data_IF_829128660188
#
_entry.id   IF_829128660188
#
_cell.length_a   1.000
_cell.length_b   1.000
_cell.length_c   1.000
_cell.angle_alpha   90.00
_cell.angle_beta   90.00
_cell.angle_gamma   90.00
#
_symmetry.space_group_name_H-M   'P 1'
#
loop_
_entity.id
_entity.type
_entity.pdbx_description
1 polymer ?
#
# COMPACT_ATOMS: atom_id res chain seq x y z
N UNK A 1 24.46 29.57 1.09
CA UNK A 1 25.23 28.05 0.92
C UNK A 1 24.24 27.24 1.72
N UNK A 2 23.35 26.42 1.34
CA UNK A 2 22.46 25.71 1.76
C UNK A 2 23.39 24.84 2.58
N UNK A 3 22.97 24.28 3.92
CA UNK A 3 23.25 23.60 4.90
C UNK A 3 23.37 22.20 4.97
N UNK A 4 23.54 20.74 5.14
CA UNK A 4 23.01 19.78 5.57
C UNK A 4 22.09 19.70 6.27
N UNK A 5 21.79 20.78 7.55
CA UNK A 5 20.48 20.72 8.09
C UNK A 5 19.43 20.72 6.74
N UNK A 6 19.34 21.21 6.06
CA UNK A 6 18.09 22.16 5.37
C UNK A 6 17.85 20.70 3.85
N UNK A 7 19.08 19.89 3.36
CA UNK A 7 18.89 19.05 2.22
C UNK A 7 18.35 17.70 3.44
N UNK A 8 18.49 17.60 4.79
CA UNK A 8 18.01 16.85 5.32
C UNK A 8 16.57 16.77 5.71
N UNK A 9 16.15 18.17 5.80
CA UNK A 9 14.64 18.43 5.84
C UNK A 9 14.08 17.89 4.45
N UNK A 10 14.24 18.13 3.17
CA UNK A 10 13.77 17.05 2.17
C UNK A 10 13.20 15.88 2.34
N UNK A 11 14.93 15.27 2.69
CA UNK A 11 14.60 13.97 2.56
C UNK A 11 13.90 13.21 3.61
N UNK A 12 13.92 14.05 4.87
CA UNK A 12 13.04 13.08 5.37
C UNK A 12 11.31 14.03 5.63
N UNK A 13 11.23 14.77 4.79
CA UNK A 13 10.04 15.34 4.73
C UNK A 13 9.29 14.58 3.30
N UNK A 14 9.98 14.37 2.52
CA UNK A 14 9.94 12.87 1.46
C UNK A 14 9.39 12.06 1.76
N UNK A 15 10.19 11.57 3.22
CA UNK A 15 10.48 9.88 3.28
C UNK A 15 8.69 9.83 4.43
N UNK A 16 8.96 10.81 5.13
CA UNK A 16 7.35 11.24 6.30
C UNK A 16 6.14 10.91 5.16
N UNK A 17 6.47 11.39 4.16
CA UNK A 17 4.98 12.00 3.31
C UNK A 17 5.12 10.71 2.62
N UNK A 18 5.83 9.78 1.94
CA UNK A 18 5.94 8.62 1.36
C UNK A 18 5.31 7.05 1.77
N UNK A 19 5.52 7.42 3.16
CA UNK A 19 4.78 6.24 4.72
C UNK A 19 3.75 6.36 4.71
N UNK A 20 3.37 8.01 4.52
CA UNK A 20 1.92 8.08 5.33
C UNK A 20 1.28 7.87 3.57
N UNK A 21 1.61 8.72 2.15
CA UNK A 21 1.09 7.72 0.95
C UNK A 21 0.81 6.43 0.85
N UNK A 22 1.84 5.41 1.34
CA UNK A 22 2.17 4.38 1.08
C UNK A 22 2.00 3.38 2.28
N UNK A 23 0.79 3.60 2.98
CA UNK A 23 0.58 2.75 4.50
C UNK A 23 1.34 1.18 4.75
N UNK A 24 0.97 0.92 3.51
CA UNK A 24 1.40 -0.70 3.47
C UNK A 24 2.96 -1.34 3.20
N UNK A 25 3.84 0.12 2.56
CA UNK A 25 4.80 -0.07 2.24
C UNK A 25 5.57 0.75 3.62
N UNK A 26 4.91 0.73 4.62
CA UNK A 26 5.51 1.38 5.39
C UNK A 26 6.08 0.32 6.64
N UNK A 27 4.14 -0.47 6.32
CA UNK A 27 4.45 -2.07 7.36
C UNK A 27 5.52 -2.85 6.96
N UNK A 28 5.70 -3.10 5.71
CA UNK A 28 6.85 -3.36 5.01
C UNK A 28 7.99 -3.67 5.04
N UNK A 29 8.26 -2.53 5.92
CA UNK A 29 10.01 -2.27 6.04
C UNK A 29 9.97 -1.82 7.66
N UNK A 30 8.77 -2.35 8.40
CA UNK A 30 8.78 -2.21 9.81
C UNK A 30 8.65 -0.57 10.06
N UNK A 31 7.91 -0.14 9.36
CA UNK A 31 7.29 1.57 10.25
C UNK A 31 6.13 1.28 10.25
N UNK A 32 5.37 1.03 11.48
CA UNK A 32 4.25 1.20 11.84
C UNK A 32 3.40 2.14 12.54
N UNK A 33 3.95 3.37 11.76
CA UNK A 33 2.62 4.58 12.03
C UNK A 33 1.72 4.96 11.40
N UNK A 34 1.20 3.44 10.24
CA UNK A 34 0.43 3.97 9.31
C UNK A 34 -0.37 2.47 9.19
N UNK A 35 -0.41 1.59 9.86
CA UNK A 35 -0.78 0.28 10.19
C UNK A 35 -2.36 0.08 10.50
N UNK A 36 -3.23 1.50 10.09
CA UNK A 36 -5.03 1.14 10.24
C UNK A 36 -4.90 2.01 9.06
N UNK A 37 -4.38 2.27 7.69
CA UNK A 37 -4.29 2.75 6.69
C UNK A 37 -4.01 2.26 5.45
N UNK A 38 -4.97 1.99 4.30
CA UNK A 38 -4.67 1.46 3.05
C UNK A 38 -4.55 2.95 2.00
N UNK A 39 -3.35 2.41 0.98
CA UNK A 39 -3.12 3.13 0.27
C UNK A 39 -4.37 3.73 -0.85
N UNK A 40 -4.65 4.53 -1.38
CA UNK A 40 -5.64 5.55 -2.47
C UNK A 40 -4.98 4.92 -3.83
N UNK A 41 -6.17 4.30 -4.35
CA UNK A 41 -6.10 3.90 -5.76
C UNK A 41 -6.65 4.35 -6.97
N UNK A 42 -7.03 6.02 -6.57
CA UNK A 42 -8.02 6.61 -7.61
C UNK A 42 -7.08 6.75 -8.47
N UNK A 43 -7.65 7.99 -9.55
CA UNK A 43 -7.08 8.45 -10.23
C UNK A 43 -6.94 9.85 -10.09
N UNK A 44 -7.44 10.19 -8.71
CA UNK A 44 -6.98 11.89 -8.17
C UNK A 44 -5.82 11.36 -7.25
N UNK A 45 -6.05 10.60 -6.44
CA UNK A 45 -4.98 9.90 -5.97
C UNK A 45 -3.60 10.36 -6.93
N UNK A 46 -3.07 9.14 -7.65
CA UNK A 46 -1.89 9.64 -8.21
C UNK A 46 -1.91 11.09 -9.24
N UNK A 47 -2.68 11.55 -9.72
CA UNK A 47 -2.58 13.09 -9.74
C UNK A 47 -2.03 14.26 -8.79
N UNK A 48 -2.43 13.63 -7.38
CA UNK A 48 -1.65 14.30 -6.11
C UNK A 48 -0.18 13.90 -6.05
N UNK A 49 -0.07 12.67 -6.28
CA UNK A 49 1.78 11.88 -6.12
C UNK A 49 1.61 12.06 -6.46
N UNK A 50 2.00 12.72 -8.21
CA UNK A 50 2.46 13.92 -9.17
C UNK A 50 3.07 14.74 -8.88
N UNK A 51 1.97 15.81 -8.55
CA UNK A 51 1.89 17.45 -8.26
C UNK A 51 3.14 16.96 -6.43
N UNK A 52 2.65 16.12 -5.69
CA UNK A 52 3.58 16.16 -4.84
C UNK A 52 5.12 15.99 -4.83
N UNK A 53 5.56 15.19 -5.79
CA UNK A 53 6.70 14.60 -6.15
C UNK A 53 7.40 15.84 -7.14
N UNK A 54 6.36 16.47 -7.97
CA UNK A 54 7.00 17.67 -8.72
C UNK A 54 7.82 18.72 -7.70
N UNK A 55 7.09 18.96 -6.58
CA UNK A 55 7.57 19.63 -5.34
C UNK A 55 8.66 19.65 -5.26
N UNK A 56 8.85 17.97 -4.41
CA UNK A 56 10.12 17.69 -3.96
C UNK A 56 11.19 17.67 -4.92
N UNK A 57 10.62 17.70 -6.48
CA UNK A 57 11.90 17.91 -7.56
C UNK A 57 12.60 19.39 -7.52
N UNK A 58 11.57 20.33 -7.94
CA UNK A 58 11.67 21.56 -7.79
C UNK A 58 12.58 21.91 -6.89
N UNK A 59 12.05 21.99 -5.59
CA UNK A 59 12.45 21.60 -4.42
C UNK A 59 14.13 20.76 -4.27
N UNK A 60 14.50 20.39 -4.61
CA UNK A 60 15.51 19.17 -4.98
C UNK A 60 17.06 20.00 -5.90
N UNK A 61 15.96 20.23 -6.75
CA UNK A 61 16.77 21.01 -7.88
C UNK A 61 17.39 22.22 -7.46
N UNK A 62 16.51 22.85 -6.79
CA UNK A 62 17.03 24.58 -6.14
C UNK A 62 18.16 23.95 -5.10
N UNK A 63 18.02 23.09 -4.23
CA UNK A 63 18.94 22.77 -3.33
C UNK A 63 20.34 22.19 -3.67
N UNK A 64 20.49 21.17 -5.05
CA UNK A 64 21.98 20.96 -5.56
C UNK A 64 21.92 22.24 -6.34
N UNK A 65 21.93 23.17 -6.70
CA UNK A 65 22.32 24.20 -7.65
C UNK A 65 22.94 25.41 -6.63
N UNK A 66 22.68 24.96 -5.18
CA UNK A 66 23.50 26.16 -4.30
C UNK A 66 24.52 25.33 -3.81
N UNK A 67 24.25 23.39 -3.68
CA UNK A 67 25.85 23.03 -2.70
C UNK A 67 27.04 22.67 -3.51
N UNK A 68 28.02 23.55 -3.16
CA UNK A 68 29.37 23.25 -3.87
C UNK A 68 30.94 22.94 -3.14
N UNK A 69 30.66 22.45 -2.39
CA UNK A 69 31.80 21.58 -1.51
C UNK A 69 31.82 20.50 -0.87
N UNK A 70 30.24 20.29 -0.81
CA UNK A 70 29.67 18.88 0.07
C UNK A 70 29.42 17.41 -1.17
N UNK A 71 30.54 16.56 -1.77
CA UNK A 71 29.92 16.06 -2.94
C UNK A 71 29.20 14.82 -2.13
N UNK A 72 29.29 14.42 -1.11
CA UNK A 72 27.78 13.36 -0.93
C UNK A 72 26.90 13.64 -1.06
N UNK A 73 26.76 15.13 -0.38
CA UNK A 73 25.13 15.80 0.03
C UNK A 73 24.76 16.19 -1.84
N UNK A 74 26.03 16.39 -2.90
CA UNK A 74 25.29 16.97 -4.44
C UNK A 74 25.10 15.12 -4.38
N UNK A 75 25.80 13.89 -4.26
CA UNK A 75 25.45 12.45 -4.75
C UNK A 75 23.95 12.08 -4.89
N UNK A 76 23.59 12.80 -3.18
CA UNK A 76 22.47 12.18 -2.29
C UNK A 76 21.26 13.17 -3.44
N UNK A 77 21.73 14.21 -3.15
CA UNK A 77 20.50 14.93 -3.85
C UNK A 77 20.72 14.26 -5.77
N UNK A 78 21.49 14.40 -6.37
CA UNK A 78 21.14 13.76 -7.63
C UNK A 78 20.69 12.44 -7.95
N UNK A 79 20.68 11.45 -6.53
CA UNK A 79 20.39 10.24 -6.76
C UNK A 79 18.79 10.58 -6.66
N UNK A 80 18.29 11.39 -5.63
CA UNK A 80 17.15 12.03 -5.34
C UNK A 80 16.25 12.39 -6.60
N UNK A 81 16.92 13.60 -7.42
CA UNK A 81 16.24 13.99 -8.75
C UNK A 81 16.10 13.00 -9.60
N UNK A 82 16.86 12.07 -9.44
CA UNK A 82 16.56 10.97 -11.05
C UNK A 82 15.84 10.02 -10.71
N UNK A 83 15.54 9.39 -8.89
CA UNK A 83 14.09 8.79 -8.56
C UNK A 83 13.05 9.35 -9.16
N UNK A 84 12.76 10.70 -8.34
CA UNK A 84 11.55 11.46 -8.53
C UNK A 84 11.38 12.28 -9.78
N UNK A 85 12.30 11.75 -10.93
CA UNK A 85 11.80 12.42 -12.08
C UNK A 85 11.40 10.91 -12.91
N UNK A 86 12.09 10.03 -12.55
CA UNK A 86 11.80 8.65 -12.96
C UNK A 86 10.47 8.42 -12.39
N UNK A 87 10.11 8.57 -11.66
CA UNK A 87 8.69 8.44 -10.90
C UNK A 87 7.54 9.24 -11.45
N UNK A 88 7.83 10.65 -11.27
CA UNK A 88 6.80 11.76 -12.22
C UNK A 88 6.71 10.71 -13.87
N UNK A 89 7.83 10.76 -14.81
CA UNK A 89 7.69 10.39 -16.17
C UNK A 89 6.90 8.70 -15.52
N UNK A 90 7.14 7.79 -15.00
CA UNK A 90 6.36 6.93 -14.72
C UNK A 90 4.74 6.96 -14.74
N UNK A 91 4.15 7.74 -13.77
CA UNK A 91 2.58 8.48 -13.93
C UNK A 91 2.62 8.50 -15.37
N UNK A 92 3.72 9.03 -16.48
CA UNK A 92 2.88 9.63 -17.33
C UNK A 92 2.82 8.38 -18.20
N UNK A 93 3.37 7.23 -18.17
CA UNK A 93 3.19 6.20 -18.85
C UNK A 93 2.14 5.38 -18.45
N UNK A 94 1.54 6.02 -17.41
CA UNK A 94 0.33 5.53 -16.67
C UNK A 94 0.37 3.88 -16.22
N UNK A 95 1.75 3.67 -15.34
CA UNK A 95 1.96 1.71 -15.18
C UNK A 95 0.64 1.70 -13.88
N UNK A 96 0.09 2.64 -13.12
CA UNK A 96 -0.97 2.46 -12.16
C UNK A 96 -2.29 1.86 -12.70
N UNK A 97 -2.02 1.95 -14.24
CA UNK A 97 -3.97 0.80 -14.82
C UNK A 97 -3.62 -0.26 -14.48
N UNK A 98 -2.50 -1.10 -13.97
CA UNK A 98 -2.24 -2.61 -14.14
C UNK A 98 -1.47 -2.81 -12.66
N UNK A 99 -2.68 -2.85 -11.60
CA UNK A 99 -2.20 -2.93 -10.04
C UNK A 99 -2.16 -4.73 -10.07
N UNK A 100 -2.57 -5.13 -10.97
CA UNK A 100 -2.45 -6.85 -10.85
C UNK A 100 -2.17 -7.45 -11.81
N UNK A 101 -1.18 -8.82 -12.26
CA UNK A 101 -1.17 -9.66 -12.42
C UNK A 101 -0.72 -11.01 -11.41
N UNK A 102 0.10 -12.14 -11.99
CA UNK A 102 0.22 -13.58 -11.62
C UNK A 102 1.45 -13.03 -10.46
N UNK A 103 2.12 -11.89 -10.36
CA UNK A 103 3.79 -11.97 -9.87
C UNK A 103 3.31 -11.03 -8.85
N UNK A 104 2.45 -9.80 -9.18
CA UNK A 104 2.07 -9.07 -7.85
C UNK A 104 0.38 -8.51 -8.31
N UNK A 105 0.36 -7.89 -6.89
CA UNK A 105 -1.21 -7.34 -6.55
C UNK A 105 -1.77 -7.63 -4.65
N UNK A 106 -2.58 -7.13 -4.66
CA UNK A 106 -3.58 -7.44 -3.80
C UNK A 106 -3.73 -8.74 -3.27
N UNK A 107 -3.93 -9.74 -4.09
CA UNK A 107 -4.00 -10.82 -3.68
C UNK A 107 -2.91 -11.30 -3.26
N UNK A 108 -1.44 -11.09 -3.45
CA UNK A 108 -0.28 -11.81 -2.75
C UNK A 108 0.13 -10.58 -1.28
N UNK A 109 0.26 -9.35 -2.06
CA UNK A 109 0.96 -8.71 -1.29
C UNK A 109 -0.33 -8.10 0.16
N UNK A 110 -1.59 -8.00 0.06
CA UNK A 110 -2.54 -8.22 1.37
C UNK A 110 -1.61 -9.05 2.24
N UNK A 111 -1.72 -10.51 2.23
CA UNK A 111 -1.37 -12.04 2.49
C UNK A 111 -0.03 -11.35 3.37
N UNK A 112 0.90 -11.15 2.92
CA UNK A 112 1.99 -11.00 3.22
C UNK A 112 2.03 -9.53 4.24
N UNK A 113 1.49 -8.95 3.95
CA UNK A 113 1.00 -7.19 4.63
C UNK A 113 0.69 -8.07 6.27
N UNK A 114 -0.28 -8.60 6.48
CA UNK A 114 -0.66 -9.46 7.69
C UNK A 114 0.39 -9.77 8.50
N UNK A 115 1.48 -10.64 8.03
CA UNK A 115 2.52 -10.88 8.43
C UNK A 115 3.30 -10.46 8.86
N UNK A 116 3.46 -9.13 8.56
CA UNK A 116 4.48 -8.32 8.77
C UNK A 116 3.92 -6.99 9.51
N UNK A 117 2.23 -7.20 10.26
CA UNK A 117 2.26 -6.58 11.41
C UNK A 117 2.32 -6.95 12.53
N UNK A 118 2.05 -5.76 13.25
CA UNK A 118 2.07 -5.89 14.91
C UNK A 118 1.01 -6.54 15.66
N UNK A 119 1.26 -6.84 16.87
CA UNK A 119 0.12 -7.82 17.52
C UNK A 119 0.07 -7.84 18.55
N UNK A 120 0.62 -6.67 19.31
CA UNK A 120 1.34 -6.53 20.93
C UNK A 120 0.40 -5.68 21.77
N UNK A 121 -0.46 -5.63 21.22
CA UNK A 121 -1.33 -4.78 22.21
C UNK A 121 -2.84 -4.53 21.19
N UNK A 122 -4.01 -4.60 22.15
CA UNK A 122 -5.24 -3.81 21.41
C UNK A 122 -5.65 -3.29 19.81
N UNK A 123 -4.38 -2.14 20.03
CA UNK A 123 -4.64 -0.83 18.77
C UNK A 123 -4.19 -2.25 17.96
N UNK A 124 -3.51 -2.60 17.94
CA UNK A 124 -2.52 -3.23 16.65
C UNK A 124 -4.30 -4.34 15.85
N UNK A 125 -4.39 -4.88 16.80
CA UNK A 125 -5.94 -5.93 16.26
C UNK A 125 -6.67 -4.81 15.42
N UNK A 126 -7.03 -3.38 16.30
CA UNK A 126 -7.95 -2.59 15.83
C UNK A 126 -7.20 -1.75 14.36
N UNK A 127 -5.80 -1.71 14.05
CA UNK A 127 -5.59 -1.59 12.80
C UNK A 127 -5.60 -2.45 11.83
N UNK A 128 -5.77 -3.50 12.21
CA UNK A 128 -6.11 -4.98 11.21
C UNK A 128 -7.46 -4.70 10.66
N UNK A 129 -8.38 -4.66 11.52
CA UNK A 129 -9.60 -4.41 11.41
C UNK A 129 -9.78 -3.10 10.00
N UNK A 130 -9.13 -2.14 10.47
CA UNK A 130 -9.51 -0.83 10.06
C UNK A 130 -9.02 -1.14 8.45
N UNK A 131 -8.14 -2.34 8.31
CA UNK A 131 -7.23 -2.61 6.75
C UNK A 131 -8.61 -3.10 6.12
N UNK A 132 -9.26 -4.52 6.96
CA UNK A 132 -10.19 -4.87 6.93
C UNK A 132 -11.37 -4.24 6.06
N UNK A 133 -11.83 -3.46 6.71
CA UNK A 133 -13.02 -2.31 6.72
C UNK A 133 -12.87 -1.70 5.07
N UNK A 134 -11.22 -1.21 5.04
CA UNK A 134 -10.96 -0.51 3.82
C UNK A 134 -10.88 -1.07 2.28
N UNK A 135 -10.58 -2.32 2.46
CA UNK A 135 -10.49 -2.81 1.17
C UNK A 135 -11.53 -2.74 -0.05
N UNK A 136 -12.76 -2.70 0.27
CA UNK A 136 -14.01 -2.22 -0.49
C UNK A 136 -13.64 -0.86 -1.10
N UNK A 137 -13.44 0.19 -0.40
CA UNK A 137 -12.91 1.56 -1.49
C UNK A 137 -11.42 1.06 -1.93
N UNK A 138 -10.52 0.52 -1.39
CA UNK A 138 -9.31 -0.27 -2.11
C UNK A 138 -9.78 -0.82 -3.40
N UNK A 139 -10.74 -1.62 -3.60
CA UNK A 139 -10.64 -2.59 -4.93
C UNK A 139 -11.47 -1.73 -5.66
N UNK A 140 -12.55 -0.92 -5.59
CA UNK A 140 -13.16 0.09 -5.95
C UNK A 140 -12.21 1.11 -6.65
N UNK A 141 -11.78 1.68 -6.08
CA UNK A 141 -10.33 1.91 -6.94
C UNK A 141 -9.57 1.92 -7.61
N UNK A 142 -9.03 0.42 -7.19
CA UNK A 142 -8.41 -0.62 -8.45
C UNK A 142 -9.38 -1.08 -9.58
N UNK A 143 -10.28 -1.04 -9.52
CA UNK A 143 -11.34 -1.93 -10.34
C UNK A 143 -11.64 -0.25 -11.47
N UNK A 144 -12.03 1.20 -10.82
CA UNK A 144 -11.43 2.52 -11.97
C UNK A 144 -10.33 3.24 -12.27
N UNK A 145 -9.37 2.19 -12.13
CA UNK A 145 -8.01 2.42 -12.80
C UNK A 145 -7.96 1.03 -14.05
N UNK A 146 -8.19 0.15 -13.57
CA UNK A 146 -8.13 -0.76 -14.16
C UNK A 146 -9.22 -0.84 -15.62
N UNK A 147 -10.42 -0.13 -15.22
CA UNK A 147 -10.64 0.38 -16.02
C UNK A 147 -10.76 1.84 -17.25
N UNK A 148 -10.01 2.42 -16.72
CA UNK A 148 -9.44 3.18 -17.60
C UNK A 148 -8.37 2.11 -18.42
N UNK A 149 -7.75 1.60 -17.93
CA UNK A 149 -6.60 0.70 -18.73
C UNK A 149 -7.51 0.10 -19.68
N UNK A 150 -8.80 -0.35 -19.63
CA UNK A 150 -9.26 -0.81 -20.62
C UNK A 150 -10.05 0.19 -21.68
N UNK A 151 -10.28 0.99 -21.16
CA UNK A 151 -10.92 1.76 -21.98
C UNK A 151 -9.91 2.59 -23.03
N UNK A 152 -8.38 2.76 -22.47
CA UNK A 152 -7.25 3.41 -23.47
C UNK A 152 -6.44 2.24 -24.12
N UNK A 153 -7.19 1.07 -23.95
CA UNK A 153 -6.08 0.03 -24.70
C UNK A 153 -5.47 -0.67 -23.90
N UNK A 154 -4.75 -0.62 -22.95
CA UNK A 154 -3.93 -0.41 -22.09
C UNK A 154 -3.81 -1.80 -20.57
N UNK A 155 -3.65 -3.13 -21.28
CA UNK A 155 -4.48 -4.36 -20.76
C UNK A 155 -2.80 -5.24 -20.12
N UNK A 156 -3.04 -6.22 -19.52
CA UNK A 156 -2.30 -6.99 -19.34
C UNK A 156 -2.54 -8.15 -20.61
N UNK A 157 -1.20 -8.74 -21.09
CA UNK A 157 -1.50 -10.02 -21.94
C UNK A 157 -1.75 -10.87 -21.22
N UNK A 158 -2.77 -11.76 -21.72
CA UNK A 158 -3.35 -12.93 -20.95
C UNK A 158 -2.32 -13.63 -20.23
N UNK A 159 -1.33 -14.34 -20.64
CA UNK A 159 -0.18 -15.36 -19.98
C UNK A 159 -0.02 -14.19 -18.53
N UNK A 160 -0.11 -13.42 -18.30
CA UNK A 160 0.62 -12.50 -16.91
C UNK A 160 -0.79 -12.20 -16.20
N UNK A 161 -1.93 -13.19 -16.78
CA UNK A 161 -3.08 -13.16 -15.77
C UNK A 161 -3.46 -14.86 -15.39
N UNK A 162 -2.64 -15.72 -15.82
CA UNK A 162 -3.38 -16.93 -15.87
C UNK A 162 -2.80 -17.11 -14.26
N UNK A 163 -4.03 -17.90 -13.82
CA UNK A 163 -3.66 -18.12 -12.48
C UNK A 163 -3.82 -17.31 -11.58
N UNK A 164 -4.59 -15.67 -11.42
CA UNK A 164 -4.76 -14.89 -11.07
C UNK A 164 -6.25 -14.95 -10.23
N UNK A 165 -6.95 -15.66 -10.87
CA UNK A 165 -8.49 -15.86 -10.50
C UNK A 165 -8.08 -16.87 -9.56
N UNK A 166 -7.62 -18.16 -10.09
CA UNK A 166 -7.15 -19.10 -8.44
C UNK A 166 -6.44 -18.79 -7.31
N UNK A 167 -5.84 -17.40 -7.54
CA UNK A 167 -5.03 -16.85 -6.47
C UNK A 167 -6.11 -16.39 -5.52
N UNK A 168 -6.85 -15.52 -5.91
CA UNK A 168 -7.85 -14.81 -5.17
C UNK A 168 -9.06 -15.68 -4.99
N UNK A 169 -9.10 -16.93 -5.50
CA UNK A 169 -10.42 -17.94 -5.16
C UNK A 169 -9.90 -18.70 -3.84
N UNK A 170 -8.55 -19.21 -3.59
CA UNK A 170 -7.34 -19.85 -2.50
C UNK A 170 -7.58 -18.66 -0.99
N UNK A 171 -8.22 -17.10 -1.02
CA UNK A 171 -8.74 -16.32 -0.22
C UNK A 171 -9.76 -16.11 0.49
N UNK A 172 -10.84 -16.85 -0.56
CA UNK A 172 -12.53 -16.85 -0.25
C UNK A 172 -12.50 -18.50 0.51
N UNK A 173 -11.80 -19.88 0.37
CA UNK A 173 -12.72 -20.93 -0.07
C UNK A 173 -12.61 -21.09 1.63
N UNK A 174 -11.71 -20.69 2.58
CA UNK A 174 -11.82 -21.09 4.20
C UNK A 174 -12.94 -20.21 4.98
N UNK A 175 -13.71 -21.30 6.21
CA UNK A 175 -14.41 -20.10 6.95
C UNK A 175 -13.65 -19.17 7.89
N UNK A 176 -14.29 -18.02 7.90
CA UNK A 176 -13.32 -16.95 8.53
C UNK A 176 -12.43 -17.39 9.10
N UNK A 177 -13.25 -18.05 10.60
CA UNK A 177 -11.95 -18.52 11.55
C UNK A 177 -11.30 -19.18 10.94
N UNK A 178 -11.33 -19.82 10.01
CA UNK A 178 -10.00 -21.07 9.65
C UNK A 178 -9.29 -20.13 8.59
N UNK A 179 -9.69 -19.12 8.11
CA UNK A 179 -8.77 -18.39 7.19
C UNK A 179 -7.48 -17.88 7.64
N UNK A 180 -6.54 -17.52 6.94
CA UNK A 180 -5.74 -16.43 6.93
C UNK A 180 -5.41 -15.15 7.55
N UNK A 181 -6.46 -14.69 7.41
CA UNK A 181 -6.85 -13.71 8.24
C UNK A 181 -7.36 -13.74 9.54
N UNK A 182 -7.77 -14.52 9.90
CA UNK A 182 -8.39 -14.81 11.28
C UNK A 182 -6.96 -15.31 12.05
N UNK A 183 -5.75 -16.22 11.56
CA UNK A 183 -4.21 -16.63 12.34
C UNK A 183 -4.01 -15.17 13.53
N UNK A 184 -3.95 -13.87 13.24
CA UNK A 184 -3.79 -13.09 14.34
C UNK A 184 -4.33 -13.20 15.90
N UNK A 185 -5.73 -13.78 15.47
CA UNK A 185 -6.53 -13.76 16.62
C UNK A 185 -6.43 -15.02 17.45
N UNK A 186 -5.58 -16.30 17.00
CA UNK A 186 -5.05 -17.67 17.66
C UNK A 186 -4.21 -17.14 18.49
N UNK A 187 -3.15 -16.57 18.65
CA UNK A 187 -2.29 -15.60 19.79
C UNK A 187 -1.92 -14.72 20.29
N UNK A 188 -3.16 -14.09 21.06
CA UNK A 188 -3.61 -12.63 21.24
C UNK A 188 -3.20 -12.55 22.78
N UNK A 189 -1.84 -11.72 23.01
CA UNK A 189 -0.86 -11.31 24.37
C UNK A 189 -2.05 -11.66 25.55
N UNK A 190 -1.29 -12.22 26.33
CA UNK A 190 -1.71 -12.01 27.85
C UNK A 190 -2.23 -10.49 28.99
N UNK A 191 -1.50 -9.38 27.64
CA UNK A 191 -1.48 -8.45 28.22
C UNK A 191 -3.73 -7.61 27.64
N UNK A 192 -4.08 -8.48 26.90
CA UNK A 192 -5.50 -8.12 26.70
C UNK A 192 -6.18 -9.70 27.31
N UNK A 193 -7.27 -8.48 28.49
CA UNK A 193 -8.02 -9.56 28.77
C UNK A 193 -8.80 -10.96 28.49
N UNK A 194 -9.16 -12.21 28.46
CA UNK A 194 -9.88 -13.00 27.95
C UNK A 194 -11.30 -12.59 27.39
N UNK A 195 -11.83 -12.01 28.77
CA UNK A 195 -13.30 -10.97 27.91
C UNK A 195 -13.31 -10.06 26.40
N UNK A 196 -12.02 -9.18 26.40
CA UNK A 196 -11.39 -9.21 25.20
C UNK A 196 -11.08 -9.15 24.58
N UNK A 197 -9.97 -10.44 24.44
CA UNK A 197 -9.90 -11.50 23.38
C UNK A 197 -10.98 -11.91 23.00
N UNK A 198 -12.06 -12.38 23.30
CA UNK A 198 -13.07 -13.33 22.74
C UNK A 198 -14.14 -11.99 22.23
N UNK A 199 -14.28 -11.09 22.26
CA UNK A 199 -15.52 -9.30 21.81
C UNK A 199 -14.01 -9.28 20.58
N UNK A 200 -12.57 -9.01 20.83
CA UNK A 200 -11.75 -9.25 19.39
C UNK A 200 -12.17 -10.08 18.03
N UNK A 201 -12.15 -11.44 18.46
CA UNK A 201 -12.56 -12.67 17.83
C UNK A 201 -13.62 -12.39 17.18
N UNK A 202 -14.85 -11.90 17.98
CA UNK A 202 -16.14 -11.86 17.37
C UNK A 202 -16.68 -10.45 16.17
N UNK A 203 -15.96 -9.98 16.94
CA UNK A 203 -15.76 -8.55 16.08
C UNK A 203 -15.03 -8.82 14.50
N UNK A 204 -13.88 -9.66 14.50
CA UNK A 204 -13.11 -9.76 13.39
C UNK A 204 -14.13 -11.08 12.59
N UNK A 205 -14.86 -11.74 12.50
CA UNK A 205 -15.49 -12.86 12.24
C UNK A 205 -16.46 -11.96 10.58
N UNK A 206 -17.27 -11.26 10.88
CA UNK A 206 -17.96 -10.10 9.89
C UNK A 206 -17.10 -9.12 9.11
N UNK A 207 -15.88 -9.10 9.65
CA UNK A 207 -15.42 -8.14 8.70
C UNK A 207 -13.94 -9.34 7.84
N UNK A 208 -13.54 -10.67 8.17
CA UNK A 208 -12.96 -11.43 7.72
C UNK A 208 -14.06 -12.01 6.45
N UNK A 209 -14.91 -12.09 6.66
CA UNK A 209 -16.09 -12.56 5.61
C UNK A 209 -16.63 -11.49 4.48
N UNK A 210 -17.30 -10.61 5.26
CA UNK A 210 -17.34 -9.49 4.10
C UNK A 210 -16.49 -8.73 3.77
N UNK A 211 -15.45 -7.55 4.74
CA UNK A 211 -14.53 -6.95 4.16
C UNK A 211 -13.21 -7.31 3.50
N UNK A 212 -13.13 -8.71 3.97
CA UNK A 212 -11.73 -9.12 3.67
C UNK A 212 -12.56 -10.47 2.16
N UNK A 213 -12.93 -11.69 2.05
CA UNK A 213 -13.27 -13.17 1.62
C UNK A 213 -14.61 -12.36 0.44
N UNK A 214 -15.55 -11.31 1.20
CA UNK A 214 -16.06 -10.90 0.31
C UNK A 214 -15.77 -10.33 -0.91
N UNK A 215 -14.82 -8.93 -0.92
CA UNK A 215 -14.24 -7.55 -1.64
C UNK A 215 -13.19 -8.60 -2.25
N UNK A 216 -12.14 -9.76 -1.82
CA UNK A 216 -12.09 -10.64 -3.25
C UNK A 216 -12.64 -11.44 -3.94
N UNK A 217 -13.48 -11.88 -3.70
CA UNK A 217 -14.86 -12.28 -4.58
C UNK A 217 -15.43 -11.12 -5.41
N UNK A 218 -16.04 -9.93 -4.99
CA UNK A 218 -16.18 -8.92 -6.27
C UNK A 218 -14.99 -8.52 -7.03
N UNK A 219 -13.73 -8.60 -6.39
CA UNK A 219 -12.31 -8.11 -7.55
C UNK A 219 -12.46 -9.22 -8.39
N UNK A 220 -12.71 -10.34 -7.97
CA UNK A 220 -12.05 -11.61 -8.96
C UNK A 220 -13.25 -11.49 -9.92
N UNK A 221 -14.29 -11.38 -9.40
CA UNK A 221 -15.48 -11.11 -10.78
C UNK A 221 -15.23 -10.32 -11.39
N UNK A 222 -14.86 -9.19 -11.06
CA UNK A 222 -14.35 -7.84 -11.82
C UNK A 222 -13.18 -8.40 -13.33
N UNK A 223 -12.34 -9.57 -12.86
CA UNK A 223 -11.25 -9.49 -13.65
C UNK A 223 -11.70 -11.19 -14.54
N UNK A 224 -12.95 -11.69 -14.23
CA UNK A 224 -13.54 -12.74 -15.30
C UNK A 224 -14.19 -12.26 -16.48
#
# INVERSE_FOLDING_TARGET
MVTNGEASSIFKDFWAWRLKDSPEFATLIGVHLHDGYLQEYSLDSFAKRKKQCKKFLEEAIQYASHVKEDNELKENLQLFIDELSSYIKGLDAKGYVFPINYLEGVQLEFVRLIELMQFENERDYRNLYARYGGLAGQFLDMIQVMQEGMRTGMTYHPVSMEGVIDQMKRLQEDAPENSIFYKPLLSMPDTISEQRKDELRKEALPLIQHGVQGMFGELQFFLE
#
